data_IF_812757462198
#
_entry.id   IF_812757462198
#
_cell.length_a   1.000
_cell.length_b   1.000
_cell.length_c   1.000
_cell.angle_alpha   90.00
_cell.angle_beta   90.00
_cell.angle_gamma   90.00
#
_symmetry.space_group_name_H-M   'P 1'
#
loop_
_entity.id
_entity.type
_entity.pdbx_description
1 polymer ?
#
# COMPACT_ATOMS: atom_id res chain seq x y z
N UNK A 1 22.77 -13.52 -58.65
CA UNK A 1 23.73 -12.77 -57.85
C UNK A 1 22.57 -11.93 -57.56
N UNK A 2 21.91 -11.02 -56.38
CA UNK A 2 21.56 -11.62 -55.42
C UNK A 2 21.18 -10.89 -54.80
N UNK A 3 19.27 -11.19 -54.50
CA UNK A 3 18.57 -10.40 -53.99
C UNK A 3 18.60 -10.21 -52.57
N UNK A 4 19.14 -9.23 -51.52
CA UNK A 4 18.87 -9.32 -50.15
C UNK A 4 18.09 -9.25 -49.54
N UNK A 5 16.91 -9.78 -49.07
CA UNK A 5 15.75 -9.52 -48.15
C UNK A 5 15.97 -9.34 -46.61
N UNK A 6 15.68 -8.09 -46.44
CA UNK A 6 15.98 -7.51 -45.10
C UNK A 6 14.82 -8.04 -44.21
N UNK A 7 14.44 -9.38 -43.66
CA UNK A 7 13.78 -9.68 -42.60
C UNK A 7 13.82 -8.01 -41.56
N UNK A 8 12.42 -7.81 -41.65
CA UNK A 8 12.60 -7.08 -40.31
C UNK A 8 11.29 -7.35 -38.87
N UNK A 9 12.30 -8.26 -38.40
CA UNK A 9 11.52 -8.59 -37.07
C UNK A 9 11.05 -7.84 -36.32
N UNK A 10 9.61 -7.72 -36.56
CA UNK A 10 8.40 -6.82 -36.02
C UNK A 10 7.41 -8.25 -34.69
N UNK A 11 8.69 -8.55 -33.59
CA UNK A 11 7.60 -9.31 -32.73
C UNK A 11 7.60 -8.06 -31.50
N UNK A 12 6.36 -7.12 -31.84
CA UNK A 12 5.69 -6.72 -30.87
C UNK A 12 5.05 -7.65 -30.03
N UNK A 13 5.69 -7.77 -28.49
CA UNK A 13 4.79 -8.87 -27.39
C UNK A 13 3.41 -7.86 -26.80
N UNK A 14 2.10 -8.47 -27.38
CA UNK A 14 1.29 -7.53 -26.49
C UNK A 14 1.58 -7.46 -24.91
N UNK A 15 2.35 -6.50 -24.07
CA UNK A 15 2.62 -6.12 -23.00
C UNK A 15 1.18 -6.12 -22.25
N UNK A 16 0.76 -6.79 -21.28
CA UNK A 16 -0.85 -6.90 -20.83
C UNK A 16 -0.86 -5.23 -19.87
N UNK A 17 -1.89 -4.92 -19.89
CA UNK A 17 -2.40 -3.52 -20.00
C UNK A 17 -2.08 -3.31 -18.26
N UNK A 18 -1.92 -4.36 -17.33
CA UNK A 18 -1.38 -4.37 -16.06
C UNK A 18 0.45 -4.00 -16.12
N UNK A 19 0.50 -3.99 -16.88
CA UNK A 19 2.18 -3.99 -17.39
C UNK A 19 2.78 -2.89 -17.62
N UNK A 20 1.60 -1.86 -18.85
CA UNK A 20 1.49 -1.03 -18.95
C UNK A 20 1.25 0.42 -17.62
N UNK A 21 0.09 0.20 -16.75
CA UNK A 21 -0.05 0.71 -15.74
C UNK A 21 1.43 0.37 -14.86
N UNK A 22 2.18 -0.71 -14.73
CA UNK A 22 2.75 -0.72 -14.35
C UNK A 22 4.37 0.25 -14.66
N UNK A 23 4.01 0.40 -15.80
CA UNK A 23 5.09 1.19 -16.40
C UNK A 23 5.03 2.47 -16.34
N UNK A 24 3.74 3.15 -16.29
CA UNK A 24 3.09 4.20 -15.87
C UNK A 24 3.60 4.46 -14.41
N UNK A 25 3.31 3.63 -13.42
CA UNK A 25 4.07 4.11 -12.22
C UNK A 25 5.17 4.07 -11.77
N UNK A 26 6.30 4.35 -12.90
CA UNK A 26 7.52 4.24 -12.57
C UNK A 26 8.46 4.83 -14.31
N UNK A 27 7.54 5.50 -15.30
CA UNK A 27 8.29 6.47 -16.02
C UNK A 27 8.62 7.66 -15.43
N UNK A 28 10.18 7.49 -14.86
CA UNK A 28 10.93 9.36 -14.95
C UNK A 28 11.94 9.16 -15.79
N UNK A 29 11.33 10.23 -16.73
CA UNK A 29 12.42 11.22 -17.79
C UNK A 29 13.07 11.57 -16.95
N UNK A 30 14.95 10.85 -17.14
CA UNK A 30 15.78 11.73 -16.63
C UNK A 30 16.16 12.38 -15.50
N UNK A 31 16.78 11.28 -14.57
CA UNK A 31 17.58 11.67 -13.40
C UNK A 31 18.08 12.66 -13.58
N UNK A 32 18.69 14.03 -12.31
CA UNK A 32 19.67 14.80 -11.94
C UNK A 32 19.19 15.43 -10.52
N UNK A 33 19.64 14.81 -9.59
CA UNK A 33 19.74 16.12 -8.30
C UNK A 33 18.79 15.22 -7.19
N UNK A 34 19.63 13.78 -6.29
CA UNK A 34 19.79 13.95 -5.03
C UNK A 34 20.79 13.35 -4.60
N UNK A 35 21.65 14.45 -3.87
CA UNK A 35 23.15 13.94 -3.22
C UNK A 35 22.93 13.24 -1.81
N UNK A 36 22.37 13.07 -0.75
CA UNK A 36 22.34 12.23 0.05
C UNK A 36 21.25 11.02 0.38
N UNK A 37 21.48 10.51 1.09
CA UNK A 37 20.48 9.62 2.16
C UNK A 37 19.56 10.18 2.76
N UNK A 38 20.02 10.98 3.46
CA UNK A 38 19.15 11.70 4.73
C UNK A 38 17.75 12.36 3.97
N UNK A 39 17.46 12.44 3.39
CA UNK A 39 16.34 13.47 2.69
C UNK A 39 15.03 12.80 2.77
N UNK A 40 14.89 11.47 2.57
CA UNK A 40 13.91 10.25 2.68
C UNK A 40 13.68 9.98 4.41
N UNK A 41 14.38 9.91 5.08
CA UNK A 41 14.03 9.83 6.44
C UNK A 41 14.02 11.29 6.85
N UNK A 42 14.40 12.30 6.60
CA UNK A 42 13.87 13.50 6.93
C UNK A 42 12.00 13.61 6.67
N UNK A 43 12.08 13.21 5.71
CA UNK A 43 10.50 13.22 5.64
C UNK A 43 9.16 12.48 6.57
N UNK A 44 10.56 11.31 7.06
CA UNK A 44 9.39 10.21 8.51
C UNK A 44 9.80 11.33 9.40
N UNK A 45 10.69 11.55 10.09
CA UNK A 45 11.25 12.65 11.51
C UNK A 45 11.01 13.40 11.80
N UNK A 46 10.72 14.37 11.16
CA UNK A 46 10.01 16.07 11.46
C UNK A 46 8.79 15.98 12.12
N UNK A 47 7.72 15.11 12.94
CA UNK A 47 6.96 15.34 13.84
C UNK A 47 7.81 15.29 15.22
N UNK A 48 8.38 16.08 15.60
CA UNK A 48 8.84 16.72 17.21
C UNK A 48 7.17 16.99 17.95
N UNK A 49 7.35 16.17 18.91
CA UNK A 49 5.81 16.71 19.97
C UNK A 49 6.00 17.89 20.35
N UNK A 50 5.27 18.91 20.34
CA UNK A 50 5.09 20.41 20.58
C UNK A 50 4.08 19.24 21.88
N UNK A 51 4.16 19.73 23.03
CA UNK A 51 3.97 19.49 24.02
C UNK A 51 2.94 20.61 24.74
N UNK A 52 1.75 20.30 24.70
CA UNK A 52 0.53 21.53 24.76
C UNK A 52 0.01 20.77 26.19
N UNK A 53 0.23 21.68 27.09
CA UNK A 53 -0.01 21.40 28.84
C UNK A 53 -1.52 21.82 28.89
N UNK A 54 -2.65 21.30 28.62
CA UNK A 54 -3.80 21.45 28.53
C UNK A 54 -4.35 21.45 30.46
N UNK A 55 -5.06 22.50 30.96
CA UNK A 55 -5.23 22.68 32.35
C UNK A 55 -6.47 21.91 32.46
N UNK A 56 -6.69 20.95 33.38
CA UNK A 56 -8.06 19.94 33.95
C UNK A 56 -8.31 20.80 35.09
N UNK A 57 -10.26 20.98 34.24
CA UNK A 57 -11.11 21.56 34.99
C UNK A 57 -12.12 20.50 35.05
N UNK A 58 -12.89 20.02 36.67
CA UNK A 58 -13.64 18.69 36.56
C UNK A 58 -15.14 19.28 36.72
N UNK A 59 -15.85 18.81 36.49
CA UNK A 59 -17.57 19.02 36.83
C UNK A 59 -18.64 17.99 36.04
N UNK A 60 -18.49 16.68 36.63
CA UNK A 60 -19.91 15.85 37.12
C UNK A 60 -21.12 16.11 35.83
N UNK A 61 -21.31 14.80 35.21
CA UNK A 61 -22.76 14.37 35.74
C UNK A 61 -22.91 13.10 35.05
N UNK A 62 -23.54 12.01 35.69
CA UNK A 62 -24.24 10.92 35.31
C UNK A 62 -25.66 11.04 34.47
N UNK A 63 -25.95 10.50 33.62
CA UNK A 63 -26.63 10.24 33.05
C UNK A 63 -26.93 8.61 32.24
N UNK A 64 -27.69 7.68 32.75
CA UNK A 64 -27.89 5.79 32.24
C UNK A 64 -29.07 6.12 31.25
N UNK A 65 -28.66 5.26 30.26
CA UNK A 65 -29.72 5.16 28.97
C UNK A 65 -29.57 3.72 28.66
N UNK A 66 -29.90 2.78 28.80
CA UNK A 66 -29.96 1.68 28.06
C UNK A 66 -31.27 1.81 26.68
N UNK A 67 -29.90 1.60 25.57
CA UNK A 67 -30.49 0.93 24.25
C UNK A 67 -30.07 -0.47 24.04
N UNK A 68 -31.30 -1.10 23.68
CA UNK A 68 -30.95 -2.46 22.58
C UNK A 68 -30.24 -2.45 21.61
N UNK A 69 -29.60 -3.61 21.64
CA UNK A 69 -28.48 -4.39 20.45
C UNK A 69 -29.28 -5.20 19.42
N UNK A 70 -29.08 -4.79 18.09
CA UNK A 70 -29.88 -5.36 17.24
C UNK A 70 -28.53 -5.95 16.67
N UNK A 71 -28.63 -7.37 16.77
CA UNK A 71 -27.30 -8.12 15.93
C UNK A 71 -27.46 -7.88 14.53
N UNK A 72 -26.59 -7.07 14.04
CA UNK A 72 -26.25 -7.10 12.74
C UNK A 72 -24.76 -8.13 12.98
N UNK A 73 -25.38 -9.21 12.11
CA UNK A 73 -24.23 -10.00 12.15
C UNK A 73 -22.71 -10.01 11.34
N UNK A 74 -21.78 -9.80 12.72
CA UNK A 74 -20.46 -9.46 11.79
C UNK A 74 -19.46 -10.46 11.23
N UNK A 75 -19.04 -10.26 10.05
CA UNK A 75 -18.01 -10.78 9.19
C UNK A 75 -16.46 -11.01 10.09
N UNK A 76 -16.42 -9.99 11.37
CA UNK A 76 -14.96 -9.25 11.56
C UNK A 76 -14.56 -10.21 12.72
N UNK A 77 -15.07 -11.72 13.70
CA UNK A 77 -14.76 -12.05 14.12
C UNK A 77 -14.31 -13.48 13.74
N UNK A 78 -14.70 -13.98 12.41
CA UNK A 78 -13.47 -15.03 11.72
C UNK A 78 -12.37 -14.75 11.63
N UNK A 79 -11.96 -13.42 11.63
CA UNK A 79 -10.33 -13.13 11.17
C UNK A 79 -9.64 -13.32 12.38
N UNK A 80 -10.15 -13.20 13.65
CA UNK A 80 -9.33 -13.06 14.65
C UNK A 80 -9.01 -14.69 15.16
N UNK A 81 -9.46 -15.36 14.97
CA UNK A 81 -9.03 -16.91 15.00
C UNK A 81 -8.84 -17.72 13.91
N UNK A 82 -7.86 -17.25 12.94
CA UNK A 82 -6.56 -17.56 12.05
C UNK A 82 -5.77 -18.15 12.88
N UNK A 83 -5.64 -19.36 12.72
CA UNK A 83 -4.49 -20.21 13.94
C UNK A 83 -4.08 -20.65 12.72
N UNK A 84 -2.88 -19.64 12.73
CA UNK A 84 -1.95 -19.67 11.64
C UNK A 84 -1.38 -21.14 11.55
N UNK A 85 -1.51 -21.76 10.12
CA UNK A 85 -1.00 -23.13 9.90
C UNK A 85 0.20 -23.30 8.95
N UNK A 86 1.36 -23.28 9.69
CA UNK A 86 2.13 -23.37 8.51
C UNK A 86 2.01 -24.33 7.15
N UNK A 87 1.33 -25.77 7.71
CA UNK A 87 1.49 -26.83 6.64
C UNK A 87 0.42 -26.51 5.42
N UNK A 88 -0.92 -25.21 6.03
CA UNK A 88 -1.69 -24.76 4.89
C UNK A 88 -0.99 -23.70 4.09
N UNK A 89 -0.12 -23.41 4.15
CA UNK A 89 1.12 -22.57 2.58
C UNK A 89 1.00 -23.45 1.94
N UNK A 90 0.11 -23.74 0.96
CA UNK A 90 0.72 -24.47 -0.05
C UNK A 90 2.14 -23.96 -1.02
N UNK A 91 2.69 -25.52 -1.35
CA UNK A 91 3.93 -25.32 -1.99
C UNK A 91 4.42 -24.17 -2.91
N UNK A 92 3.51 -23.31 -3.00
CA UNK A 92 3.43 -22.35 -4.23
C UNK A 92 3.44 -21.02 -3.82
N UNK A 93 3.55 -20.67 -2.53
CA UNK A 93 3.72 -19.06 -2.59
C UNK A 93 4.70 -18.45 -3.22
N UNK A 94 4.19 -17.56 -3.94
CA UNK A 94 5.38 -16.52 -4.68
C UNK A 94 6.06 -15.26 -3.45
N UNK A 95 7.46 -15.80 -3.27
CA UNK A 95 7.96 -15.15 -1.87
C UNK A 95 8.59 -13.75 -2.43
N UNK A 96 8.07 -12.48 -2.33
CA UNK A 96 8.73 -11.55 -3.01
C UNK A 96 10.32 -11.28 -3.30
N UNK A 97 11.09 -11.38 -1.99
CA UNK A 97 12.52 -11.74 -1.81
C UNK A 97 13.01 -12.51 -2.61
N UNK A 98 12.48 -13.26 -3.34
CA UNK A 98 13.07 -14.53 -3.95
C UNK A 98 12.29 -14.53 -5.49
N UNK A 99 11.97 -13.72 -6.20
CA UNK A 99 11.21 -13.45 -7.25
C UNK A 99 12.02 -12.70 -7.62
N UNK A 100 13.08 -12.66 -9.09
CA UNK A 100 13.54 -11.72 -9.73
C UNK A 100 13.41 -11.50 -11.06
N UNK A 101 12.47 -11.92 -11.53
CA UNK A 101 11.67 -12.18 -12.74
C UNK A 101 10.78 -11.38 -13.51
N UNK A 102 9.80 -10.85 -12.55
CA UNK A 102 8.69 -10.62 -12.21
C UNK A 102 8.81 -8.58 -11.44
N UNK A 103 8.37 -8.09 -12.25
CA UNK A 103 8.40 -6.67 -10.82
C UNK A 103 7.40 -6.64 -10.09
N UNK A 104 6.37 -6.95 -10.29
CA UNK A 104 5.61 -7.26 -9.27
C UNK A 104 4.83 -8.75 -8.91
N UNK A 105 4.56 -9.24 -7.89
CA UNK A 105 3.04 -10.40 -7.57
C UNK A 105 2.29 -9.59 -7.38
N UNK A 106 0.91 -10.02 -7.89
CA UNK A 106 -0.43 -9.41 -7.57
C UNK A 106 -0.98 -10.76 -6.50
N UNK A 107 -2.45 -10.10 -5.61
CA UNK A 107 -3.12 -10.74 -5.29
C UNK A 107 -4.28 -10.17 -6.04
N UNK A 108 -5.45 -10.86 -5.94
CA UNK A 108 -6.57 -10.80 -7.12
C UNK A 108 -8.03 -11.20 -5.80
N UNK A 109 -8.95 -10.50 -6.00
CA UNK A 109 -10.06 -11.30 -4.89
C UNK A 109 -10.32 -12.32 -5.97
N UNK A 110 -11.31 -13.68 -5.70
CA UNK A 110 -11.74 -14.39 -5.79
C UNK A 110 -12.45 -13.89 -7.39
N UNK A 111 -12.23 -14.92 -8.69
CA UNK A 111 -13.23 -14.18 -9.83
C UNK A 111 -14.21 -13.96 -9.60
N UNK A 112 -15.27 -14.54 -9.01
CA UNK A 112 -16.33 -14.59 -9.30
C UNK A 112 -17.05 -13.27 -8.08
N UNK A 113 -16.14 -12.51 -7.34
CA UNK A 113 -16.23 -11.55 -6.98
C UNK A 113 -15.02 -10.02 -7.62
N UNK A 114 -14.80 -10.31 -8.93
CA UNK A 114 -13.65 -9.45 -9.36
C UNK A 114 -14.58 -8.37 -9.52
N UNK A 115 -14.21 -6.96 -9.25
CA UNK A 115 -14.20 -5.81 -9.83
C UNK A 115 -13.27 -5.30 -11.06
N UNK A 116 -13.99 -4.91 -12.17
CA UNK A 116 -12.92 -4.38 -13.06
C UNK A 116 -13.04 -2.88 -12.58
N UNK A 117 -11.72 -2.47 -12.59
CA UNK A 117 -11.09 -1.38 -12.07
C UNK A 117 -11.94 -0.32 -13.28
N UNK A 118 -11.74 -0.50 -14.94
CA UNK A 118 -12.42 0.04 -15.69
C UNK A 118 -13.80 0.47 -15.33
N UNK A 119 -14.60 -0.30 -14.56
CA UNK A 119 -15.88 -0.30 -14.04
C UNK A 119 -16.16 0.88 -12.81
N UNK A 120 -14.81 0.99 -11.96
CA UNK A 120 -14.96 1.54 -10.91
C UNK A 120 -14.45 3.21 -11.25
N UNK A 121 -13.64 3.03 -12.39
CA UNK A 121 -13.21 4.37 -12.98
C UNK A 121 -11.73 4.93 -11.91
N UNK A 122 -10.23 4.97 -12.50
CA UNK A 122 -8.99 5.13 -11.76
C UNK A 122 -9.25 6.58 -11.07
N UNK A 123 -10.15 7.14 -11.55
CA UNK A 123 -10.23 8.61 -10.10
C UNK A 123 -10.68 8.30 -9.07
N UNK A 124 -11.39 7.27 -8.47
CA UNK A 124 -11.88 7.04 -7.52
C UNK A 124 -10.93 5.89 -6.22
N UNK A 125 -10.07 5.19 -7.69
CA UNK A 125 -8.94 4.37 -6.99
C UNK A 125 -8.36 4.93 -5.75
N UNK A 126 -7.75 4.34 -4.82
CA UNK A 126 -6.43 4.37 -4.49
C UNK A 126 -6.07 3.62 -3.67
N UNK A 127 -4.83 3.57 -2.89
CA UNK A 127 -3.94 2.30 -2.29
C UNK A 127 -3.10 2.93 -0.59
N UNK A 128 -3.26 2.29 -0.06
CA UNK A 128 -2.66 1.99 1.16
C UNK A 128 -0.80 1.73 1.14
N UNK A 129 0.10 2.30 0.84
CA UNK A 129 1.33 1.86 0.82
C UNK A 129 1.95 1.51 1.71
N UNK A 130 2.67 0.38 1.94
CA UNK A 130 3.35 -0.59 3.15
C UNK A 130 4.78 -0.25 2.70
N UNK A 131 5.91 0.13 3.54
CA UNK A 131 7.11 0.24 3.28
C UNK A 131 7.85 -0.73 4.36
N UNK A 132 8.14 -1.59 3.91
CA UNK A 132 9.28 -2.72 4.78
C UNK A 132 10.10 -3.35 4.20
N UNK A 133 11.23 -3.85 5.32
CA UNK A 133 12.44 -4.28 5.53
C UNK A 133 12.42 -5.67 4.28
N UNK A 134 12.74 -5.63 3.37
CA UNK A 134 13.40 -6.39 2.16
C UNK A 134 14.62 -7.46 2.10
N UNK A 135 15.44 -7.51 3.03
CA UNK A 135 16.87 -7.00 3.23
C UNK A 135 17.24 -8.43 4.56
N UNK A 136 16.60 -8.07 5.38
CA UNK A 136 17.02 -8.39 6.71
C UNK A 136 15.95 -10.13 7.01
N UNK A 137 16.58 -11.06 6.82
CA UNK A 137 15.89 -12.28 6.84
C UNK A 137 16.07 -12.60 8.29
N UNK A 138 15.36 -13.26 8.67
CA UNK A 138 14.70 -14.13 10.28
C UNK A 138 15.53 -15.45 9.86
N UNK A 139 16.11 -15.51 10.58
CA UNK A 139 17.15 -17.32 10.65
C UNK A 139 16.51 -18.54 10.43
N UNK A 140 15.63 -18.36 11.63
CA UNK A 140 14.77 -19.44 11.25
C UNK A 140 13.71 -19.73 9.98
N UNK A 141 13.20 -18.68 9.38
CA UNK A 141 12.41 -19.39 8.30
C UNK A 141 13.14 -18.47 6.72
N UNK A 142 13.96 -17.64 7.34
CA UNK A 142 14.83 -17.32 5.86
C UNK A 142 13.61 -16.32 5.01
N UNK A 143 12.74 -15.51 5.67
CA UNK A 143 11.87 -14.73 5.20
C UNK A 143 12.10 -13.63 5.99
N UNK A 144 11.84 -12.22 4.74
CA UNK A 144 12.52 -11.16 5.18
C UNK A 144 10.75 -10.66 5.93
N UNK A 145 10.56 -9.04 6.27
CA UNK A 145 9.42 -8.60 6.83
C UNK A 145 8.42 -8.25 6.07
N UNK A 146 9.06 -7.70 4.72
CA UNK A 146 8.44 -7.95 3.45
C UNK A 146 7.72 -9.01 2.88
N UNK A 147 8.12 -10.18 3.05
CA UNK A 147 7.82 -11.27 2.77
C UNK A 147 6.49 -11.65 3.64
N UNK A 148 6.70 -11.67 4.83
CA UNK A 148 5.68 -12.05 5.84
C UNK A 148 4.39 -11.07 5.66
N UNK A 149 4.94 -10.19 5.61
CA UNK A 149 3.53 -8.85 5.04
C UNK A 149 3.02 -9.34 4.02
N UNK A 150 3.92 -9.60 2.97
CA UNK A 150 2.88 -9.99 1.67
C UNK A 150 2.04 -11.02 2.54
N UNK A 151 2.16 -12.52 2.78
CA UNK A 151 1.36 -13.08 2.70
C UNK A 151 -0.10 -13.36 3.87
N UNK A 152 -0.19 -11.89 4.59
CA UNK A 152 -1.16 -11.64 5.20
C UNK A 152 -1.71 -10.73 4.58
N UNK A 153 -1.27 -9.81 3.23
CA UNK A 153 -1.93 -8.91 2.66
C UNK A 153 -2.86 -10.01 1.71
N UNK A 154 -2.05 -10.88 0.97
CA UNK A 154 -2.17 -11.50 0.01
C UNK A 154 -3.74 -12.77 0.41
N UNK A 155 -4.03 -13.02 1.65
CA UNK A 155 -4.77 -13.63 2.47
C UNK A 155 -5.84 -12.53 3.12
N UNK A 156 -5.79 -10.97 3.34
CA UNK A 156 -6.84 -10.15 3.21
C UNK A 156 -7.56 -10.01 1.94
N UNK A 157 -6.44 -9.79 0.65
CA UNK A 157 -7.30 -9.44 -0.63
C UNK A 157 -8.06 -10.72 -1.21
N UNK A 158 -7.92 -11.81 -0.65
CA UNK A 158 -8.56 -12.82 -1.19
C UNK A 158 -9.79 -13.21 -0.61
N UNK A 159 -10.17 -12.74 0.63
CA UNK A 159 -11.25 -12.47 2.04
C UNK A 159 -11.97 -11.12 1.14
N UNK A 160 -11.75 -10.33 0.48
CA UNK A 160 -12.33 -9.36 -0.13
C UNK A 160 -12.15 -8.00 0.82
N UNK A 161 -11.01 -8.07 1.80
CA UNK A 161 -10.50 -6.76 2.12
C UNK A 161 -10.18 -5.56 1.25
N UNK A 162 -9.05 -6.05 0.57
CA UNK A 162 -9.08 -5.01 -0.64
C UNK A 162 -9.33 -6.25 -1.73
N UNK A 163 -9.36 -5.07 -3.17
CA UNK A 163 -10.13 -5.52 -3.96
C UNK A 163 -8.87 -6.05 -4.84
N UNK A 164 -7.89 -5.47 -4.65
CA UNK A 164 -6.62 -5.84 -5.95
C UNK A 164 -5.21 -5.35 -4.76
N UNK A 165 -4.12 -5.80 -4.46
CA UNK A 165 -2.96 -5.97 -3.78
C UNK A 165 -1.68 -6.55 -5.15
N UNK A 166 -0.61 -5.29 -4.75
CA UNK A 166 0.62 -5.97 -4.92
C UNK A 166 1.69 -5.72 -4.49
N UNK A 167 2.91 -6.59 -4.74
CA UNK A 167 4.20 -6.16 -3.89
C UNK A 167 5.57 -6.15 -4.78
N UNK A 168 6.00 -5.06 -4.58
CA UNK A 168 7.77 -5.47 -5.52
C UNK A 168 8.48 -6.61 -4.63
N UNK A 169 9.16 -6.85 -6.41
CA UNK A 169 10.15 -7.76 -6.04
C UNK A 169 11.65 -7.75 -5.79
N UNK A 170 12.32 -8.88 -5.76
CA UNK A 170 13.66 -8.81 -5.91
C UNK A 170 14.44 -8.64 -6.93
N UNK A 171 13.34 -8.23 -8.08
CA UNK A 171 13.98 -7.51 -9.81
C UNK A 171 15.47 -6.81 -9.41
N UNK A 172 16.05 -6.84 -10.41
CA UNK A 172 17.30 -6.13 -9.96
C UNK A 172 17.49 -5.38 -11.37
N UNK A 173 18.04 -4.19 -11.72
CA UNK A 173 18.47 -3.80 -13.12
C UNK A 173 17.49 -2.75 -14.00
N UNK A 174 16.15 -2.75 -12.94
CA UNK A 174 15.27 -1.86 -13.73
C UNK A 174 15.20 -0.71 -13.03
N UNK A 175 14.89 -1.14 -11.50
CA UNK A 175 14.53 0.23 -10.59
C UNK A 175 15.94 0.57 -10.21
N UNK A 176 17.29 0.19 -10.35
CA UNK A 176 18.71 0.83 -10.13
C UNK A 176 18.29 2.38 -11.10
N UNK A 177 17.99 2.08 -12.04
CA UNK A 177 18.21 3.53 -13.15
C UNK A 177 18.08 4.90 -12.85
N UNK A 178 16.16 4.37 -11.92
CA UNK A 178 15.39 5.03 -11.60
C UNK A 178 14.97 5.47 -10.19
N UNK A 179 15.57 4.75 -9.55
CA UNK A 179 15.43 5.18 -7.84
C UNK A 179 16.81 4.41 -7.17
N UNK A 180 17.40 5.22 -6.40
CA UNK A 180 17.66 4.97 -5.39
C UNK A 180 17.92 3.14 -4.28
N UNK A 181 18.80 2.29 -4.63
CA UNK A 181 18.86 1.60 -4.11
C UNK A 181 18.30 2.00 -2.17
N UNK A 182 16.84 1.26 -2.36
CA UNK A 182 16.29 1.34 -1.01
C UNK A 182 16.45 -0.41 -0.66
N UNK A 183 17.02 -0.28 1.01
CA UNK A 183 16.78 -1.39 1.50
C UNK A 183 15.19 -2.06 1.97
N UNK A 184 13.79 -1.22 1.46
CA UNK A 184 12.43 -1.29 1.51
C UNK A 184 12.17 -1.89 0.21
N UNK A 185 11.00 -3.05 -0.03
CA UNK A 185 9.82 -2.92 -0.31
C UNK A 185 8.90 -2.67 -0.01
N UNK A 186 7.72 -2.25 -1.00
CA UNK A 186 6.69 -1.47 -1.19
C UNK A 186 5.17 -2.80 -0.86
N UNK A 187 4.35 -2.60 -0.43
CA UNK A 187 2.97 -3.60 -1.27
C UNK A 187 2.23 -2.24 -1.11
N UNK A 188 1.18 -2.61 -1.92
CA UNK A 188 0.11 -1.54 -2.48
C UNK A 188 -0.94 -2.16 -2.22
N UNK A 189 -1.82 -1.66 -1.34
CA UNK A 189 -2.93 -2.33 -1.18
C UNK A 189 -4.40 -1.49 -1.57
N UNK A 190 -4.86 -1.82 -1.96
CA UNK A 190 -6.14 -1.23 -3.26
C UNK A 190 -7.60 -0.84 -2.39
N UNK A 191 -7.95 -0.11 -2.78
CA UNK A 191 -9.34 0.41 -2.34
C UNK A 191 -10.34 1.08 -2.94
N UNK A 192 -11.54 0.38 -3.55
CA UNK A 192 -12.31 0.85 -4.55
C UNK A 192 -12.65 2.04 -4.73
N UNK A 193 -12.91 2.95 -3.63
CA UNK A 193 -13.63 4.40 -3.67
C UNK A 193 -12.66 4.91 -2.52
N UNK A 194 -11.76 6.07 -2.55
CA UNK A 194 -11.01 6.46 -1.47
C UNK A 194 -12.33 7.64 -0.48
N UNK A 195 -13.12 8.19 -1.54
CA UNK A 195 -14.63 8.98 -0.97
C UNK A 195 -15.01 8.39 -0.01
N UNK A 196 -14.91 6.79 -0.09
CA UNK A 196 -15.46 6.39 1.42
C UNK A 196 -14.24 5.71 2.44
N UNK A 197 -14.15 7.02 2.86
CA UNK A 197 -13.61 7.03 4.24
C UNK A 197 -13.58 5.81 5.04
N UNK A 198 -14.93 5.31 5.49
CA UNK A 198 -15.39 4.08 6.09
C UNK A 198 -14.02 2.84 5.89
N UNK A 199 -14.56 3.05 4.30
CA UNK A 199 -13.66 1.76 3.75
C UNK A 199 -12.34 1.73 3.87
N UNK A 200 -11.66 3.04 2.90
CA UNK A 200 -10.12 3.23 3.49
C UNK A 200 -9.80 2.82 5.16
N UNK A 201 -10.46 3.47 5.98
CA UNK A 201 -10.65 3.07 7.95
C UNK A 201 -10.11 1.48 8.08
N UNK A 202 -10.86 1.02 7.73
CA UNK A 202 -11.19 -0.67 7.48
C UNK A 202 -10.39 -1.17 6.92
N UNK A 203 -10.13 -1.10 5.72
CA UNK A 203 -8.59 -1.08 5.10
C UNK A 203 -7.70 -1.49 5.89
N UNK A 204 -7.31 0.23 5.98
CA UNK A 204 -5.88 0.21 6.92
C UNK A 204 -6.01 -0.46 8.62
N UNK A 205 -7.05 -0.50 8.92
CA UNK A 205 -7.24 -1.34 10.30
C UNK A 205 -7.14 -2.74 10.55
N UNK A 206 -7.53 -3.28 9.40
CA UNK A 206 -6.99 -4.66 9.11
C UNK A 206 -5.87 -5.28 8.56
N UNK A 207 -4.53 -4.01 7.91
CA UNK A 207 -3.49 -3.98 7.59
C UNK A 207 -2.84 -4.43 8.81
N UNK A 208 -3.62 -3.51 9.61
CA UNK A 208 -2.88 -2.98 11.66
C UNK A 208 -2.99 -4.33 11.65
N UNK A 209 -3.79 -5.06 11.97
CA UNK A 209 -4.26 -5.80 12.91
C UNK A 209 -3.67 -7.83 12.43
N UNK A 210 -3.43 -7.45 10.65
CA UNK A 210 -2.65 -8.52 10.31
C UNK A 210 -1.46 -8.55 10.18
N UNK A 211 -0.53 -7.65 9.92
CA UNK A 211 0.82 -7.42 9.74
C UNK A 211 1.67 -6.66 10.84
N UNK A 212 0.72 -6.48 11.98
CA UNK A 212 0.85 -5.75 13.21
C UNK A 212 2.02 -4.41 12.34
N UNK A 213 1.95 -3.60 11.69
CA UNK A 213 2.77 -2.61 11.38
C UNK A 213 2.92 -1.61 12.11
N UNK A 214 3.83 -1.19 12.45
CA UNK A 214 4.20 -0.35 13.84
C UNK A 214 4.11 1.57 13.11
N UNK A 215 4.66 1.52 11.85
CA UNK A 215 4.85 2.84 11.20
C UNK A 215 3.72 3.27 10.44
N UNK A 216 3.77 4.73 10.33
CA UNK A 216 2.70 5.15 10.01
C UNK A 216 2.50 4.99 8.21
N UNK A 217 0.83 4.34 7.61
CA UNK A 217 0.86 4.55 6.87
C UNK A 217 0.32 5.41 5.75
N UNK A 218 0.95 5.81 4.89
CA UNK A 218 0.46 6.73 3.86
C UNK A 218 -0.47 6.07 2.41
N UNK A 219 -2.10 7.19 2.45
CA UNK A 219 -2.40 6.93 1.24
C UNK A 219 -2.52 7.49 0.11
N UNK A 220 -2.26 7.14 -1.23
CA UNK A 220 -2.58 7.70 -1.87
C UNK A 220 -2.95 7.45 -3.10
N UNK A 221 -4.17 8.46 -3.80
CA UNK A 221 -5.06 8.64 -5.15
C UNK A 221 -4.55 7.69 -6.42
N UNK A 222 -5.02 7.03 -7.61
CA UNK A 222 -4.56 6.55 -8.26
C UNK A 222 -4.52 7.73 -9.59
N UNK A 223 -5.26 8.65 -9.49
CA UNK A 223 -5.55 10.11 -9.69
C UNK A 223 -4.03 10.75 -9.58
N UNK A 224 -3.54 11.06 -8.78
CA UNK A 224 -2.06 11.53 -8.25
C UNK A 224 -0.95 10.53 -8.54
N UNK A 225 -1.24 9.22 -9.13
CA UNK A 225 0.31 8.59 -9.42
C UNK A 225 0.15 8.95 -10.96
N UNK A 226 -1.34 8.69 -12.00
CA UNK A 226 -1.55 8.61 -13.25
C UNK A 226 -0.71 10.77 -13.44
N UNK A 227 -0.95 11.17 -12.56
CA UNK A 227 -0.56 12.89 -12.71
C UNK A 227 1.20 12.97 -12.49
N UNK A 228 1.81 11.97 -12.01
CA UNK A 228 3.01 11.38 -12.00
C UNK A 228 3.58 12.63 -10.79
N UNK A 229 2.82 12.48 -9.81
CA UNK A 229 3.18 13.38 -8.93
C UNK A 229 3.67 12.47 -7.60
N UNK A 230 5.22 12.53 -7.56
CA UNK A 230 6.33 11.95 -6.94
C UNK A 230 6.79 12.32 -6.05
N UNK A 231 7.28 11.98 -4.67
CA UNK A 231 7.92 12.62 -3.98
C UNK A 231 9.71 13.31 -4.61
N UNK A 232 10.25 12.28 -5.66
CA UNK A 232 11.44 12.49 -6.58
C UNK A 232 10.99 13.58 -7.09
N UNK A 233 9.91 14.04 -7.75
CA UNK A 233 9.71 15.36 -9.14
C UNK A 233 9.65 16.22 -7.49
N UNK A 234 9.80 16.26 -6.37
CA UNK A 234 9.95 17.96 -5.59
C UNK A 234 8.32 17.82 -4.80
N UNK A 235 7.41 17.23 -5.78
CA UNK A 235 5.62 16.98 -4.95
C UNK A 235 5.89 16.57 -3.39
N UNK A 236 5.94 17.36 -2.94
CA UNK A 236 5.94 17.25 -1.12
C UNK A 236 4.49 17.00 -1.25
N UNK A 237 3.48 16.38 0.08
CA UNK A 237 2.35 16.39 0.37
C UNK A 237 1.19 15.57 -0.19
N UNK A 238 1.63 14.89 -1.26
CA UNK A 238 1.05 13.30 -2.38
C UNK A 238 -0.51 12.96 -1.64
N UNK A 239 -0.32 12.56 -0.17
CA UNK A 239 -1.01 11.42 0.37
C UNK A 239 -2.17 12.62 0.64
N UNK A 240 -3.31 11.77 0.43
CA UNK A 240 -4.45 11.76 0.77
C UNK A 240 -5.03 11.45 2.80
N UNK A 241 -4.84 10.39 2.51
CA UNK A 241 -4.89 9.64 4.02
C UNK A 241 -3.87 9.38 4.71
N UNK A 242 -3.40 9.80 5.70
CA UNK A 242 -2.16 8.71 6.93
C UNK A 242 -3.48 8.40 8.27
N UNK A 243 -2.47 6.87 8.70
CA UNK A 243 -3.06 6.44 9.43
C UNK A 243 -2.42 5.35 10.37
N UNK A 244 -2.10 5.97 11.91
CA UNK A 244 -1.34 6.06 12.35
C UNK A 244 -0.97 4.51 13.53
N UNK A 245 -0.61 4.36 14.33
CA UNK A 245 -0.33 3.26 15.40
C UNK A 245 -1.40 2.89 16.10
N UNK A 246 -1.72 3.94 16.93
CA UNK A 246 -2.98 4.08 17.54
C UNK A 246 -4.13 3.86 16.86
N UNK A 247 -4.13 3.46 15.23
CA UNK A 247 -5.15 3.64 15.21
C UNK A 247 -6.18 4.55 14.44
N UNK A 248 -6.16 5.66 14.36
CA UNK A 248 -6.20 6.95 14.07
C UNK A 248 -5.99 7.11 12.57
N UNK A 249 -7.34 8.10 11.97
CA UNK A 249 -6.69 8.19 10.57
C UNK A 249 -6.79 9.78 10.25
N UNK A 250 -6.39 10.47 9.58
CA UNK A 250 -6.30 11.88 8.96
C UNK A 250 -6.30 11.76 7.69
N UNK A 251 -7.18 12.99 7.25
CA UNK A 251 -7.21 13.33 6.07
C UNK A 251 -6.69 14.62 5.57
N UNK A 252 -5.42 14.54 4.78
CA UNK A 252 -4.82 15.86 4.29
C UNK A 252 -5.99 17.26 4.05
N UNK A 253 -5.52 18.48 4.78
CA UNK A 253 -6.08 19.43 4.42
C UNK A 253 -6.03 20.03 2.93
N UNK A 254 -7.61 20.14 2.14
CA UNK A 254 -7.59 20.35 0.74
C UNK A 254 -6.90 22.26 0.29
N UNK A 255 -6.83 22.76 1.58
CA UNK A 255 -6.46 24.72 1.37
C UNK A 255 -4.75 24.06 1.99
N UNK A 256 -4.73 23.70 3.10
CA UNK A 256 -3.54 23.75 3.52
C UNK A 256 -2.60 22.27 3.45
N UNK A 257 -2.02 22.28 2.41
CA UNK A 257 -1.60 21.39 1.84
C UNK A 257 -0.96 20.10 3.57
N UNK A 258 -0.07 20.96 4.15
CA UNK A 258 0.74 20.50 5.25
C UNK A 258 -0.25 20.11 6.40
N UNK A 259 -1.33 20.56 6.60
CA UNK A 259 -2.48 20.30 8.00
C UNK A 259 -3.17 18.68 7.56
N UNK A 260 -3.08 17.91 8.40
CA UNK A 260 -3.98 16.75 8.62
C UNK A 260 -4.98 17.16 9.90
N UNK A 261 -6.46 16.46 9.23
CA UNK A 261 -7.58 16.65 10.24
C UNK A 261 -7.80 15.20 10.70
N UNK A 262 -8.51 14.97 11.71
CA UNK A 262 -8.85 13.62 12.06
C UNK A 262 -10.08 13.60 11.42
N UNK A 263 -9.87 12.24 10.81
CA UNK A 263 -11.05 11.82 10.32
C UNK A 263 -12.20 10.50 11.09
N UNK A 264 -13.18 11.06 11.97
CA UNK A 264 -13.93 10.77 13.07
C UNK A 264 -15.13 9.42 11.71
N UNK A 265 -14.91 8.33 12.06
CA UNK A 265 -15.52 7.21 10.94
C UNK A 265 -15.76 5.87 12.17
#
# INVERSE_FOLDING_TARGET
>A
MGDSQTETFKDSWPLDERETEALMDFLPVQSQFFKSENDFDAVLQNDEVVDETVEENPKESLAVHETSSESNGQPQQKIMNMKWNPKSLSAQLEIPSREKFKRWIYADIPKDKKIDRKTIGYRKIGKWLLFLDKEHRCKETGMTLHDYAWQFVEELTKNGTFFDAKCSTAMEGVSEAIAPKSHKGVICCYTPDYTNKQDVKRAADAIRRAVHYPFVMYYKTDKDTAAMNYAHTGQKHISTYKHTGDRKMYERDSVIKFKWNLVDV
#
